data_IF_752778279925
#
_entry.id   IF_752778279925
#
_cell.length_a   1.000
_cell.length_b   1.000
_cell.length_c   1.000
_cell.angle_alpha   90.00
_cell.angle_beta   90.00
_cell.angle_gamma   90.00
#
_symmetry.space_group_name_H-M   'P 1'
#
loop_
_entity.id
_entity.type
_entity.pdbx_description
1 polymer ?
#
# COMPACT_ATOMS: atom_id res chain seq x y z
N UNK A 1 52.44 -28.14 -39.30
CA UNK A 1 51.88 -29.15 -38.58
C UNK A 1 50.84 -28.97 -37.62
N UNK A 2 49.93 -29.41 -38.19
CA UNK A 2 48.69 -28.96 -37.09
C UNK A 2 48.90 -29.73 -36.03
N UNK A 3 47.86 -29.53 -34.63
CA UNK A 3 47.68 -29.74 -33.33
C UNK A 3 46.16 -30.77 -33.42
N UNK A 4 46.41 -32.10 -33.47
CA UNK A 4 45.27 -32.91 -33.00
C UNK A 4 44.59 -32.65 -32.25
N UNK A 5 43.07 -32.80 -32.48
CA UNK A 5 41.73 -32.88 -31.89
C UNK A 5 41.74 -34.28 -30.77
N UNK A 6 41.67 -34.32 -29.71
CA UNK A 6 40.68 -35.14 -28.92
C UNK A 6 39.68 -35.22 -28.62
N UNK A 7 38.83 -36.08 -28.76
CA UNK A 7 37.37 -36.65 -28.61
C UNK A 7 37.22 -36.77 -27.04
N UNK A 8 35.64 -36.45 -26.79
CA UNK A 8 35.75 -37.19 -24.91
C UNK A 8 34.17 -37.53 -24.68
N UNK A 9 34.29 -39.10 -24.46
CA UNK A 9 33.15 -40.21 -25.08
C UNK A 9 32.22 -39.40 -23.76
N UNK A 10 30.79 -39.04 -23.52
CA UNK A 10 29.67 -38.77 -22.97
C UNK A 10 29.09 -40.62 -22.12
N UNK A 11 29.41 -40.65 -20.93
CA UNK A 11 28.54 -41.94 -20.26
C UNK A 11 27.33 -41.31 -19.85
N UNK A 12 26.34 -41.75 -20.36
CA UNK A 12 25.02 -41.26 -19.72
C UNK A 12 25.11 -42.34 -18.28
N UNK A 13 23.91 -41.65 -17.23
CA UNK A 13 23.49 -42.37 -16.08
C UNK A 13 22.26 -41.86 -15.91
N UNK A 14 22.00 -43.33 -15.48
CA UNK A 14 20.15 -43.57 -15.46
C UNK A 14 19.32 -42.83 -14.54
N UNK A 15 18.27 -42.50 -14.88
CA UNK A 15 17.02 -41.89 -14.00
C UNK A 15 16.57 -42.76 -12.57
N UNK A 16 16.59 -42.09 -11.37
CA UNK A 16 15.56 -43.07 -10.74
C UNK A 16 14.54 -42.03 -10.27
N UNK A 17 13.22 -42.74 -10.26
CA UNK A 17 11.90 -42.12 -9.94
C UNK A 17 11.58 -42.22 -8.74
N UNK A 18 11.32 -40.64 -8.47
CA UNK A 18 10.53 -40.17 -7.18
C UNK A 18 9.17 -39.61 -6.99
N UNK A 19 8.75 -40.02 -6.63
CA UNK A 19 6.98 -39.82 -6.90
C UNK A 19 6.89 -39.20 -5.25
N UNK A 20 6.12 -38.11 -5.83
CA UNK A 20 5.51 -36.49 -4.98
C UNK A 20 3.89 -36.77 -4.86
N UNK A 21 4.05 -36.34 -3.49
CA UNK A 21 2.46 -36.28 -2.74
C UNK A 21 1.82 -35.14 -3.32
N UNK A 22 0.31 -35.86 -3.67
CA UNK A 22 -0.53 -34.90 -3.79
C UNK A 22 -1.04 -33.20 -2.93
N UNK A 23 -0.60 -32.21 -3.54
CA UNK A 23 -1.12 -31.06 -2.72
C UNK A 23 -2.90 -30.91 -2.90
N UNK A 24 -3.56 -30.72 -1.81
CA UNK A 24 -4.97 -30.05 -1.34
C UNK A 24 -5.13 -29.61 -0.79
N UNK A 25 -4.03 -28.68 0.38
CA UNK A 25 -4.70 -28.33 1.57
C UNK A 25 -4.10 -26.84 1.73
N UNK A 26 -3.52 -26.18 0.39
CA UNK A 26 -3.09 -24.74 0.41
C UNK A 26 -4.44 -23.52 0.85
N UNK A 27 -5.52 -23.87 0.30
CA UNK A 27 -6.10 -22.89 0.23
C UNK A 27 -7.41 -22.75 1.34
N UNK A 28 -6.73 -22.38 2.38
CA UNK A 28 -7.43 -22.60 3.46
C UNK A 28 -6.68 -21.55 4.97
N UNK A 29 -5.28 -21.39 4.27
CA UNK A 29 -4.82 -20.23 4.84
C UNK A 29 -4.59 -18.67 4.72
N UNK A 30 -5.03 -18.45 3.52
CA UNK A 30 -5.13 -17.50 3.35
C UNK A 30 -6.07 -16.24 3.39
N UNK A 31 -7.32 -17.07 4.27
CA UNK A 31 -8.36 -16.03 4.84
C UNK A 31 -8.27 -15.75 6.35
N UNK A 32 -7.15 -16.44 6.58
CA UNK A 32 -6.86 -16.38 8.08
C UNK A 32 -6.23 -14.79 8.25
N UNK A 33 -4.79 -15.27 7.46
CA UNK A 33 -4.22 -13.78 7.31
C UNK A 33 -4.23 -12.36 6.95
N UNK A 34 -5.37 -12.58 6.08
CA UNK A 34 -6.62 -11.09 6.12
C UNK A 34 -6.93 -10.79 7.23
N UNK A 35 -7.51 -11.24 8.03
CA UNK A 35 -8.02 -11.05 9.33
C UNK A 35 -7.01 -10.51 10.15
N UNK A 36 -6.09 -11.12 10.13
CA UNK A 36 -5.08 -10.66 11.46
C UNK A 36 -4.49 -9.48 11.16
N UNK A 37 -4.33 -9.10 9.88
CA UNK A 37 -3.49 -7.59 9.46
C UNK A 37 -5.12 -6.62 10.17
N UNK A 38 -6.11 -6.89 10.22
CA UNK A 38 -7.05 -5.94 10.77
C UNK A 38 -7.46 -6.08 12.49
N UNK A 39 -6.87 -7.15 12.74
CA UNK A 39 -6.77 -7.19 14.33
C UNK A 39 -5.65 -6.15 15.13
N UNK A 40 -4.28 -6.27 14.86
CA UNK A 40 -3.61 -5.72 15.05
C UNK A 40 -3.41 -4.31 15.02
N UNK A 41 -4.68 -3.42 13.95
CA UNK A 41 -4.61 -2.45 13.92
C UNK A 41 -6.06 -1.58 14.77
N UNK A 42 -7.10 -2.41 14.45
CA UNK A 42 -8.03 -2.36 15.49
C UNK A 42 -8.36 -2.04 17.05
N UNK A 43 -7.16 -2.51 17.98
CA UNK A 43 -7.16 -2.50 18.92
C UNK A 43 -6.68 -0.66 19.94
N UNK A 44 -6.54 0.14 18.77
CA UNK A 44 -6.38 1.29 18.88
C UNK A 44 -7.59 1.94 19.51
N UNK A 45 -7.77 2.45 21.42
CA UNK A 45 -9.47 3.58 21.56
C UNK A 45 -9.23 4.87 20.68
N UNK A 46 -9.95 4.92 20.78
CA UNK A 46 -10.47 6.32 20.38
C UNK A 46 -9.28 7.35 21.24
N UNK A 47 -8.55 8.29 20.24
CA UNK A 47 -7.83 9.07 21.45
C UNK A 47 -8.76 10.40 21.69
N UNK A 48 -9.07 10.60 22.98
CA UNK A 48 -9.79 12.25 23.02
C UNK A 48 -8.98 13.34 22.28
N UNK A 49 -10.26 13.95 21.57
CA UNK A 49 -8.78 15.59 20.86
C UNK A 49 -8.21 16.20 22.19
N UNK A 50 -7.68 16.73 22.12
CA UNK A 50 -6.64 17.64 23.08
C UNK A 50 -7.68 18.99 23.02
N UNK A 51 -8.25 19.34 24.32
CA UNK A 51 -8.89 20.07 24.79
C UNK A 51 -8.21 21.47 24.56
N UNK A 52 -8.37 22.43 24.02
CA UNK A 52 -7.65 23.66 24.01
C UNK A 52 -7.26 24.27 24.59
N UNK A 53 -5.82 24.39 24.78
CA UNK A 53 -5.23 25.14 26.04
C UNK A 53 -5.72 26.86 25.63
N UNK A 54 -6.45 27.16 27.27
CA UNK A 54 -6.82 28.67 27.17
C UNK A 54 -5.86 29.04 27.62
N UNK A 55 -6.07 30.83 27.13
CA UNK A 55 -4.72 31.54 27.58
C UNK A 55 -5.14 32.31 28.43
N UNK A 56 -3.81 32.15 29.67
CA UNK A 56 -4.25 32.68 30.56
C UNK A 56 -3.42 34.44 30.73
N UNK A 57 -4.43 35.24 30.67
CA UNK A 57 -3.92 36.54 30.42
C UNK A 57 -3.37 36.69 32.21
N UNK A 58 -2.51 37.18 32.44
CA UNK A 58 -1.88 37.75 33.71
C UNK A 58 -2.57 39.50 34.20
N UNK A 59 -2.73 39.54 34.85
CA UNK A 59 -3.05 40.52 35.72
C UNK A 59 -2.70 41.19 36.99
N UNK A 60 -2.03 41.85 37.26
CA UNK A 60 -1.47 42.32 38.62
C UNK A 60 -1.96 42.90 39.89
N UNK A 61 -2.21 42.80 41.05
CA UNK A 61 -2.62 43.58 41.90
C UNK A 61 -3.82 43.22 42.91
N UNK A 62 -3.47 42.85 44.63
CA UNK A 62 -3.07 43.84 45.55
C UNK A 62 -3.47 42.97 46.51
N UNK A 63 -2.36 43.40 47.41
CA UNK A 63 -2.61 42.53 48.98
C UNK A 63 -3.68 43.50 50.05
N UNK A 64 -3.64 41.74 51.04
CA UNK A 64 -3.88 42.34 52.37
C UNK A 64 -5.00 42.82 53.18
N UNK A 65 -5.87 42.09 53.94
CA UNK A 65 -6.09 41.95 55.35
C UNK A 65 -7.19 41.65 55.88
N UNK A 66 -7.33 41.01 56.98
CA UNK A 66 -8.44 40.52 58.20
C UNK A 66 -9.74 40.32 58.45
N UNK A 67 -9.93 39.75 58.92
CA UNK A 67 -11.07 39.29 59.61
C UNK A 67 -12.18 39.71 60.55
N UNK A 68 -13.11 39.22 60.43
CA UNK A 68 -13.69 38.16 61.57
C UNK A 68 -15.82 37.41 61.04
N UNK A 69 -15.30 36.74 62.17
CA UNK A 69 -16.89 36.04 62.11
C UNK A 69 -18.01 36.60 62.72
N UNK A 70 -19.27 36.58 62.95
CA UNK A 70 -20.04 36.20 63.49
C UNK A 70 -21.72 35.45 63.04
N UNK A 71 -22.19 34.79 64.51
CA UNK A 71 -23.18 33.81 63.95
C UNK A 71 -24.39 34.02 63.57
N UNK A 72 -25.62 33.27 63.37
CA UNK A 72 -26.75 33.45 63.51
C UNK A 72 -27.93 32.88 62.74
N UNK A 73 -27.66 31.68 62.62
CA UNK A 73 -29.31 31.12 63.04
C UNK A 73 -31.03 30.86 61.72
N UNK A 74 -30.98 29.37 61.56
CA UNK A 74 -32.48 29.41 61.06
C UNK A 74 -33.30 30.18 60.23
N UNK A 75 -33.92 29.13 59.07
CA UNK A 75 -34.89 28.71 58.66
C UNK A 75 -35.07 27.31 57.42
N UNK A 76 -35.83 26.48 57.42
CA UNK A 76 -36.48 24.96 57.58
C UNK A 76 -37.04 25.67 56.15
N UNK A 77 -37.01 24.54 55.01
CA UNK A 77 -37.89 23.67 54.64
C UNK A 77 -37.55 23.13 52.99
N UNK A 78 -37.86 22.21 53.27
CA UNK A 78 -38.48 21.44 52.20
C UNK A 78 -37.11 20.73 51.30
N UNK A 79 -36.63 18.94 50.85
CA UNK A 79 -37.88 18.10 50.61
C UNK A 79 -38.19 17.32 49.23
N UNK A 80 -36.61 16.20 48.85
CA UNK A 80 -37.11 15.21 48.26
C UNK A 80 -35.83 15.02 47.55
N UNK A 81 -35.75 13.79 47.07
CA UNK A 81 -36.31 12.45 47.06
C UNK A 81 -35.24 11.81 46.72
N UNK A 82 -34.40 10.16 47.31
CA UNK A 82 -34.06 9.11 46.49
C UNK A 82 -34.49 8.51 45.44
N UNK A 83 -34.36 7.98 44.62
CA UNK A 83 -34.66 6.86 43.91
C UNK A 83 -33.33 6.19 43.47
N UNK A 84 -33.12 4.74 44.22
CA UNK A 84 -32.58 3.73 43.68
C UNK A 84 -33.62 2.88 43.08
N UNK A 85 -33.17 2.63 41.89
CA UNK A 85 -34.10 0.74 41.46
C UNK A 85 -34.19 0.21 40.29
N UNK A 86 -33.79 -0.73 39.57
CA UNK A 86 -34.70 -1.50 39.08
C UNK A 86 -34.62 -2.32 37.27
N UNK A 87 -33.80 -3.09 37.24
CA UNK A 87 -34.15 -4.41 37.09
C UNK A 87 -34.95 -4.30 35.53
N UNK A 88 -34.44 -4.90 34.22
CA UNK A 88 -34.26 -5.85 33.13
C UNK A 88 -35.69 -6.14 32.89
N UNK A 89 -36.05 -6.26 31.12
CA UNK A 89 -36.47 -6.75 30.16
C UNK A 89 -36.23 -7.39 28.84
N UNK A 90 -36.87 -8.38 29.10
CA UNK A 90 -36.50 -9.44 27.97
C UNK A 90 -35.37 -9.36 27.17
N UNK A 91 -35.38 -10.37 26.20
CA UNK A 91 -34.55 -10.76 25.09
C UNK A 91 -35.52 -11.13 24.04
N UNK A 92 -35.76 -10.98 22.86
CA UNK A 92 -36.88 -11.31 21.97
C UNK A 92 -36.80 -12.62 21.33
N UNK A 93 -38.06 -12.82 21.07
CA UNK A 93 -37.99 -14.26 20.90
C UNK A 93 -38.03 -14.52 18.93
N UNK A 94 -37.72 -15.22 18.56
CA UNK A 94 -38.43 -15.61 17.24
C UNK A 94 -39.12 -15.23 16.27
N UNK A 95 -39.25 -15.50 14.82
CA UNK A 95 -40.22 -15.88 14.30
C UNK A 95 -40.66 -14.73 12.61
N UNK A 96 -39.98 -14.26 12.11
CA UNK A 96 -40.91 -13.80 10.67
C UNK A 96 -39.28 -14.30 9.74
N UNK A 97 -39.20 -15.09 8.98
CA UNK A 97 -39.03 -15.08 7.53
C UNK A 97 -38.91 -13.77 6.65
N UNK A 98 -38.36 -13.21 6.37
CA UNK A 98 -38.72 -11.95 5.11
C UNK A 98 -38.45 -13.14 3.37
N UNK A 99 -39.69 -12.60 2.58
CA UNK A 99 -39.65 -13.66 1.73
C UNK A 99 -38.38 -12.84 0.51
N UNK A 100 -38.08 -14.34 -0.32
CA UNK A 100 -37.21 -14.06 -0.71
C UNK A 100 -37.51 -13.04 -2.35
N UNK A 101 -36.08 -11.69 -1.82
CA UNK A 101 -36.49 -11.23 -3.46
C UNK A 101 -35.45 -11.94 -4.00
N UNK A 102 -36.77 -12.53 -5.39
CA UNK A 102 -35.89 -12.50 -6.55
C UNK A 102 -35.17 -10.89 -6.99
N UNK A 103 -33.55 -11.41 -7.09
CA UNK A 103 -32.53 -10.62 -7.74
C UNK A 103 -33.15 -10.97 -9.08
N UNK A 104 -33.34 -9.77 -9.82
CA UNK A 104 -33.10 -9.41 -11.37
C UNK A 104 -32.09 -9.80 -11.85
N UNK A 105 -32.21 -11.14 -12.62
CA UNK A 105 -30.50 -11.26 -13.59
C UNK A 105 -30.55 -10.47 -14.27
N UNK A 106 -30.48 -9.05 -14.77
CA UNK A 106 -29.93 -8.52 -15.60
C UNK A 106 -28.65 -9.34 -15.93
N UNK A 107 -29.08 -9.81 -17.05
CA UNK A 107 -28.28 -10.47 -18.36
C UNK A 107 -27.54 -8.67 -19.09
N UNK A 108 -26.07 -8.47 -18.33
CA UNK A 108 -25.49 -7.16 -18.93
C UNK A 108 -24.60 -8.36 -19.85
N UNK A 109 -25.29 -8.19 -21.40
CA UNK A 109 -24.63 -8.95 -22.55
C UNK A 109 -23.12 -7.42 -22.61
N UNK A 110 -22.74 -7.50 -21.71
CA UNK A 110 -21.51 -6.77 -22.22
C UNK A 110 -20.25 -7.07 -23.01
N UNK A 111 -20.13 -7.27 -24.04
CA UNK A 111 -19.33 -7.55 -24.77
C UNK A 111 -17.99 -7.63 -24.28
N UNK A 112 -17.29 -8.95 -24.38
CA UNK A 112 -15.92 -9.29 -23.07
C UNK A 112 -14.84 -8.69 -23.81
N UNK A 113 -14.22 -7.28 -23.01
CA UNK A 113 -13.06 -6.95 -23.47
C UNK A 113 -12.15 -8.19 -23.77
N UNK A 114 -10.92 -8.31 -24.36
CA UNK A 114 -10.05 -9.18 -24.31
C UNK A 114 -8.75 -8.98 -23.51
N UNK A 115 -8.39 -9.92 -22.75
CA UNK A 115 -6.99 -9.58 -21.52
C UNK A 115 -6.49 -9.03 -22.61
N UNK A 116 -6.05 -8.89 -23.77
CA UNK A 116 -4.91 -8.18 -24.64
C UNK A 116 -5.17 -6.71 -24.58
N UNK A 117 -6.76 -6.50 -24.86
CA UNK A 117 -7.37 -4.70 -25.07
C UNK A 117 -7.20 -4.25 -23.11
N UNK A 118 -6.93 -4.92 -22.34
CA UNK A 118 -6.80 -4.52 -21.12
C UNK A 118 -5.71 -4.08 -20.39
N UNK A 119 -4.56 -4.76 -20.69
CA UNK A 119 -2.90 -4.96 -20.60
C UNK A 119 -2.77 -3.64 -21.27
N UNK A 120 -3.15 -3.18 -22.72
CA UNK A 120 -2.64 -2.45 -23.41
C UNK A 120 -3.21 -1.18 -22.97
N UNK A 121 -4.71 -1.31 -22.41
CA UNK A 121 -4.89 -0.27 -21.77
C UNK A 121 -4.82 0.32 -20.87
N UNK A 122 -4.44 -0.79 -19.62
CA UNK A 122 -3.77 -0.38 -18.26
C UNK A 122 -2.82 0.32 -18.48
N UNK A 123 -1.44 0.16 -19.17
CA UNK A 123 -0.11 0.31 -19.88
C UNK A 123 -0.33 1.78 -20.18
N UNK A 124 -1.63 2.03 -21.10
CA UNK A 124 -1.17 3.18 -21.20
C UNK A 124 -1.87 4.50 -20.40
N UNK A 125 -0.79 5.65 -20.65
CA UNK A 125 -1.53 7.01 -19.61
C UNK A 125 -3.14 7.50 -20.13
N UNK A 126 -3.68 6.61 -20.59
CA UNK A 126 -5.23 6.54 -20.56
C UNK A 126 -5.89 5.79 -19.90
N UNK A 127 -5.47 4.94 -19.23
CA UNK A 127 -5.64 4.57 -17.79
C UNK A 127 -5.90 5.16 -16.34
N UNK A 128 -5.32 5.98 -16.14
CA UNK A 128 -4.67 6.55 -15.51
C UNK A 128 -5.85 7.19 -14.10
N UNK A 129 -7.14 8.13 -15.01
CA UNK A 129 -8.34 8.59 -14.45
C UNK A 129 -8.75 7.51 -13.53
N UNK A 130 -9.48 6.34 -14.45
CA UNK A 130 -9.99 4.69 -13.90
C UNK A 130 -8.80 4.47 -12.35
N UNK A 131 -7.88 4.40 -12.61
CA UNK A 131 -6.56 3.66 -12.05
C UNK A 131 -6.74 4.50 -9.96
N UNK A 132 -6.62 5.99 -10.29
CA UNK A 132 -6.41 7.07 -9.22
C UNK A 132 -7.14 7.79 -9.06
N UNK A 133 -6.94 8.50 -7.92
CA UNK A 133 -7.89 9.63 -7.39
C UNK A 133 -7.99 10.86 -8.44
N UNK A 134 -8.41 11.58 -8.19
CA UNK A 134 -8.17 12.91 -9.60
C UNK A 134 -7.44 13.94 -8.71
N UNK A 135 -7.37 14.16 -7.54
CA UNK A 135 -6.21 15.26 -7.02
C UNK A 135 -5.18 14.41 -7.06
N UNK A 136 -4.71 13.62 -7.37
CA UNK A 136 -3.93 12.37 -7.20
C UNK A 136 -3.01 12.97 -8.65
N UNK A 137 -3.79 12.95 -9.67
CA UNK A 137 -3.64 13.27 -11.12
C UNK A 137 -3.29 14.75 -11.33
N UNK A 138 -3.86 16.09 -10.58
CA UNK A 138 -3.77 17.33 -10.56
C UNK A 138 -2.39 17.75 -10.14
N UNK A 139 -2.70 16.94 -8.60
CA UNK A 139 -1.16 17.14 -7.98
C UNK A 139 0.19 17.17 -8.64
N UNK A 140 0.30 15.74 -9.61
CA UNK A 140 1.19 15.77 -9.65
C UNK A 140 1.49 16.47 -11.23
N UNK A 141 0.67 17.14 -11.77
CA UNK A 141 1.24 17.99 -13.07
C UNK A 141 1.70 19.51 -12.47
N UNK A 142 2.10 19.42 -11.29
CA UNK A 142 2.32 20.99 -10.63
C UNK A 142 4.06 20.80 -10.62
N UNK A 143 5.18 19.89 -10.85
CA UNK A 143 6.58 20.04 -11.03
C UNK A 143 6.97 18.54 -11.70
N UNK A 144 7.28 18.92 -12.57
CA UNK A 144 8.68 16.93 -13.36
C UNK A 144 9.47 16.76 -12.14
N UNK A 145 9.50 17.42 -10.69
CA UNK A 145 10.46 17.15 -9.14
C UNK A 145 9.35 16.30 -8.64
N UNK A 146 8.06 16.27 -8.75
CA UNK A 146 7.39 16.06 -7.72
C UNK A 146 7.06 14.28 -7.90
N UNK A 147 7.37 13.84 -6.80
CA UNK A 147 7.01 12.49 -6.61
C UNK A 147 5.96 12.10 -6.12
N UNK A 148 4.89 11.44 -6.97
CA UNK A 148 3.96 11.05 -6.84
C UNK A 148 3.67 9.30 -7.00
N UNK A 149 2.84 8.66 -6.01
CA UNK A 149 2.92 6.76 -6.37
C UNK A 149 2.28 7.15 -7.35
N UNK A 150 1.24 7.33 -8.34
CA UNK A 150 0.31 7.23 -9.49
C UNK A 150 1.64 7.21 -11.11
N UNK A 151 2.30 8.85 -10.49
CA UNK A 151 2.49 9.06 -11.67
C UNK A 151 4.06 9.14 -11.86
N UNK A 152 5.05 8.83 -10.89
CA UNK A 152 6.51 8.76 -10.91
C UNK A 152 6.54 6.98 -11.31
N UNK A 153 7.70 6.99 -12.12
CA UNK A 153 7.76 5.97 -12.73
C UNK A 153 8.44 5.15 -11.07
N UNK A 154 7.78 3.44 -10.77
CA UNK A 154 8.64 2.56 -9.95
C UNK A 154 9.89 2.88 -9.60
N UNK A 155 10.44 2.87 -10.57
CA UNK A 155 12.30 2.57 -10.42
C UNK A 155 13.15 4.03 -10.62
N UNK A 156 11.92 4.94 -10.10
CA UNK A 156 12.60 6.35 -9.64
C UNK A 156 12.40 6.60 -8.06
N UNK A 157 11.89 6.14 -7.96
CA UNK A 157 11.90 5.53 -6.16
C UNK A 157 13.03 5.00 -5.62
N UNK A 158 13.35 5.49 -4.59
CA UNK A 158 14.59 4.50 -4.01
C UNK A 158 14.27 3.40 -3.21
N UNK A 159 15.07 2.36 -2.55
CA UNK A 159 14.23 1.51 -1.56
C UNK A 159 13.44 1.78 -0.07
N UNK A 160 14.29 2.85 0.15
CA UNK A 160 13.52 3.85 1.24
C UNK A 160 12.45 4.23 0.81
N UNK A 161 12.23 4.89 -0.20
CA UNK A 161 10.82 5.63 -0.24
C UNK A 161 9.48 4.42 -0.57
N UNK A 162 10.01 3.49 -1.27
CA UNK A 162 8.97 2.37 -1.24
C UNK A 162 8.63 1.65 -0.15
N UNK A 163 9.28 1.57 0.94
CA UNK A 163 9.43 1.29 2.93
C UNK A 163 8.37 2.43 3.33
N UNK A 164 8.27 3.44 2.30
CA UNK A 164 7.40 4.98 3.11
C UNK A 164 5.78 4.62 2.37
N UNK A 165 5.96 4.42 1.09
CA UNK A 165 4.90 3.82 0.72
C UNK A 165 4.00 3.08 0.84
N UNK A 166 4.82 1.51 1.37
CA UNK A 166 3.96 0.90 2.31
C UNK A 166 3.74 1.19 3.24
N UNK A 167 4.24 1.10 4.33
CA UNK A 167 3.77 1.87 5.11
C UNK A 167 2.27 2.86 5.42
N UNK A 168 2.38 3.95 4.14
CA UNK A 168 0.77 4.16 3.88
C UNK A 168 -0.42 3.46 3.19
N UNK A 169 0.45 2.44 2.38
CA UNK A 169 -0.83 1.75 1.84
C UNK A 169 -1.00 0.50 2.11
N UNK A 170 -0.29 -0.30 3.25
CA UNK A 170 -0.95 -1.04 4.23
C UNK A 170 -1.88 -0.78 5.27
N UNK A 171 -2.18 0.61 5.97
CA UNK A 171 -2.96 1.17 6.78
C UNK A 171 -4.34 0.50 6.20
N UNK A 172 -5.80 0.29 6.91
CA UNK A 172 -6.92 0.53 6.74
C UNK A 172 -7.25 1.94 6.45
N UNK A 173 -6.59 2.78 5.20
CA UNK A 173 -6.92 3.85 5.09
C UNK A 173 -7.87 4.23 3.56
N UNK A 174 -8.33 4.99 3.11
CA UNK A 174 -8.85 5.51 1.68
C UNK A 174 -7.84 5.35 0.78
N UNK A 175 -7.98 5.03 -0.04
CA UNK A 175 -6.95 4.71 -1.59
C UNK A 175 -6.79 6.22 -1.81
N UNK A 176 -7.57 7.46 -1.49
CA UNK A 176 -7.24 8.89 -2.30
C UNK A 176 -6.17 9.81 -0.99
N UNK A 177 -6.68 9.22 0.18
CA UNK A 177 -5.83 9.39 1.68
C UNK A 177 -4.01 8.84 1.74
N UNK A 178 -4.07 7.41 1.58
CA UNK A 178 -2.36 7.33 1.09
C UNK A 178 -1.46 7.70 0.07
N UNK A 179 -2.76 8.32 -0.91
CA UNK A 179 -1.33 9.23 -2.12
C UNK A 179 -1.36 10.25 -1.55
N UNK A 180 -2.34 11.08 -1.20
CA UNK A 180 -1.55 12.62 -0.48
C UNK A 180 -0.92 12.32 0.07
N UNK A 181 -1.03 11.14 1.50
CA UNK A 181 0.29 11.19 2.58
C UNK A 181 1.20 10.88 2.22
N UNK A 182 1.74 10.08 0.79
CA UNK A 182 2.65 9.75 0.34
C UNK A 182 3.37 11.04 -0.49
N UNK A 183 2.51 11.63 -1.11
CA UNK A 183 3.17 12.89 -1.78
C UNK A 183 3.48 13.94 -0.98
N UNK A 184 2.52 13.76 0.40
CA UNK A 184 2.88 15.26 1.18
C UNK A 184 4.50 14.55 1.82
N UNK A 185 4.62 13.38 2.29
CA UNK A 185 5.81 13.14 2.68
C UNK A 185 6.90 13.01 1.79
N UNK A 186 7.03 13.02 0.63
CA UNK A 186 8.19 12.54 -0.03
C UNK A 186 8.71 13.99 -0.83
N UNK A 187 7.71 15.12 -1.03
CA UNK A 187 8.12 16.38 -1.17
C UNK A 187 8.09 17.69 -0.28
N UNK A 188 8.24 18.71 -1.06
CA UNK A 188 8.41 19.99 0.01
C UNK A 188 7.22 20.58 0.13
N UNK A 189 7.10 20.78 1.62
CA UNK A 189 8.46 21.15 2.50
C UNK A 189 9.09 20.13 3.10
N UNK A 190 8.69 19.01 3.21
CA UNK A 190 8.44 18.09 4.04
C UNK A 190 10.17 16.97 3.75
N UNK A 191 9.84 16.93 2.60
CA UNK A 191 10.89 15.67 2.05
C UNK A 191 11.66 14.71 2.38
N UNK A 192 11.11 13.93 2.52
CA UNK A 192 11.53 12.75 3.51
C UNK A 192 11.75 11.43 2.92
N UNK A 193 12.57 11.55 1.81
CA UNK A 193 13.18 10.95 0.30
C UNK A 193 14.02 10.04 1.22
N UNK A 194 15.04 10.26 2.51
CA UNK A 194 15.62 9.02 3.22
C UNK A 194 15.74 9.14 4.54
N UNK A 195 16.18 8.09 4.90
CA UNK A 195 16.29 8.00 6.89
C UNK A 195 16.69 9.17 7.32
N UNK A 196 18.13 9.72 6.66
CA UNK A 196 18.46 11.08 7.35
C UNK A 196 17.99 12.20 7.67
N UNK A 197 16.89 12.01 6.46
CA UNK A 197 16.15 13.19 6.29
C UNK A 197 14.76 13.63 7.40
N UNK A 198 14.64 11.98 7.57
CA UNK A 198 13.35 11.76 8.65
C UNK A 198 14.06 12.07 10.03
N UNK A 199 15.20 11.06 10.31
CA UNK A 199 15.78 11.63 11.94
C UNK A 199 16.29 12.85 12.22
N UNK A 200 16.74 13.62 11.06
CA UNK A 200 17.02 15.01 11.25
C UNK A 200 15.56 15.94 11.28
N UNK A 201 14.63 15.74 10.82
CA UNK A 201 13.21 16.36 10.79
C UNK A 201 12.72 16.18 12.62
N UNK A 202 12.79 14.89 13.07
CA UNK A 202 12.82 14.64 14.23
C UNK A 202 11.12 14.62 14.17
N UNK A 203 10.71 13.61 15.21
CA UNK A 203 9.14 13.01 15.03
C UNK A 203 8.26 13.96 15.17
N UNK A 204 7.98 15.36 15.85
CA UNK A 204 6.84 15.98 15.38
C UNK A 204 7.23 16.65 14.10
N UNK A 205 8.25 16.99 13.19
CA UNK A 205 7.68 17.49 11.92
C UNK A 205 7.88 16.61 11.18
N UNK A 206 7.17 15.04 11.16
CA UNK A 206 6.81 13.72 10.44
C UNK A 206 5.42 13.90 10.80
N UNK A 207 4.80 14.13 12.58
CA UNK A 207 3.69 14.14 12.18
C UNK A 207 3.29 15.93 11.54
N UNK A 208 3.95 17.10 11.75
CA UNK A 208 3.11 17.96 11.34
C UNK A 208 2.47 17.83 9.70
N UNK A 209 3.73 16.66 9.10
CA UNK A 209 3.41 16.30 7.77
C UNK A 209 2.16 15.33 7.51
N UNK A 210 1.74 14.68 8.43
CA UNK A 210 0.58 13.97 8.48
C UNK A 210 -0.44 14.81 9.06
N UNK A 211 0.12 15.81 9.41
CA UNK A 211 -1.65 16.80 9.71
C UNK A 211 -1.68 17.02 8.25
N UNK A 212 -0.43 17.39 7.83
CA UNK A 212 -1.04 18.60 6.36
C UNK A 212 -1.47 17.38 5.45
N UNK A 213 -1.17 16.40 5.41
CA UNK A 213 -1.77 15.08 4.73
C UNK A 213 -3.65 14.81 5.04
N UNK A 214 -3.60 15.22 6.06
CA UNK A 214 -4.71 14.67 7.05
C UNK A 214 -4.80 13.07 7.23
N UNK A 215 -3.62 12.71 7.26
CA UNK A 215 -3.89 11.06 7.52
C UNK A 215 -4.81 10.81 8.98
N UNK A 216 -5.43 9.91 9.08
CA UNK A 216 -5.49 8.99 10.74
C UNK A 216 -4.43 8.35 11.15
N UNK A 217 -4.75 8.28 12.69
CA UNK A 217 -3.80 8.20 13.62
C UNK A 217 -2.40 8.54 13.50
N UNK A 218 -2.23 10.07 13.40
CA UNK A 218 -0.84 11.18 13.15
C UNK A 218 0.08 10.79 13.78
N UNK A 219 -0.54 10.76 15.19
CA UNK A 219 1.05 10.30 16.43
C UNK A 219 1.51 8.97 16.17
N UNK A 220 0.81 8.03 15.89
CA UNK A 220 1.20 6.91 16.18
C UNK A 220 2.37 6.08 14.42
N UNK A 221 1.41 7.05 13.80
CA UNK A 221 2.37 6.79 12.35
C UNK A 221 3.68 7.72 12.15
N UNK A 222 3.83 8.82 12.72
CA UNK A 222 4.58 9.53 12.87
C UNK A 222 5.79 8.54 13.61
N UNK A 223 5.23 7.80 14.91
CA UNK A 223 6.19 7.49 15.24
C UNK A 223 7.15 6.15 14.56
N UNK A 224 5.62 5.61 13.93
CA UNK A 224 6.71 4.30 13.04
C UNK A 224 7.36 4.93 12.28
N UNK A 225 6.98 5.90 11.02
CA UNK A 225 7.69 6.75 10.47
C UNK A 225 9.13 6.78 11.08
N UNK A 226 9.34 7.74 12.23
CA UNK A 226 10.28 8.43 12.33
C UNK A 226 11.16 6.94 13.13
N UNK A 227 10.62 6.00 13.75
CA UNK A 227 11.40 4.66 14.29
C UNK A 227 11.94 4.23 13.07
N UNK A 228 10.95 3.95 11.96
CA UNK A 228 11.70 3.56 10.58
C UNK A 228 12.83 3.78 9.53
N UNK A 229 13.09 5.48 10.27
CA UNK A 229 14.11 6.20 9.62
C UNK A 229 15.40 6.23 10.25
N UNK A 230 14.80 5.85 12.63
CA UNK A 230 15.93 5.79 12.48
C UNK A 230 17.14 3.92 12.24
N UNK A 231 15.96 3.21 12.54
CA UNK A 231 16.08 1.67 11.88
C UNK A 231 17.08 1.98 10.69
N UNK A 232 16.44 2.69 9.79
CA UNK A 232 17.35 2.46 8.22
C UNK A 232 18.12 3.61 7.97
N UNK A 233 18.60 4.46 8.98
CA UNK A 233 19.56 5.39 9.19
C UNK A 233 21.29 4.80 9.09
N UNK A 234 21.41 3.70 9.27
CA UNK A 234 22.52 3.04 8.95
C UNK A 234 22.50 2.31 7.58
N UNK A 235 23.48 2.34 6.98
CA UNK A 235 22.99 1.51 5.46
C UNK A 235 23.27 0.22 5.38
N UNK A 236 23.55 -0.60 6.70
CA UNK A 236 23.68 -1.45 7.24
C UNK A 236 22.47 -2.58 6.91
N UNK A 237 21.45 -1.58 7.18
CA UNK A 237 19.86 -2.54 7.55
C UNK A 237 19.24 -2.07 6.53
N UNK A 238 19.61 -1.73 5.19
CA UNK A 238 18.97 -1.71 3.80
C UNK A 238 19.74 -2.71 3.05
N UNK A 239 21.28 -2.67 3.39
CA UNK A 239 21.77 -3.82 2.79
C UNK A 239 21.65 -5.49 3.17
N UNK A 240 20.92 -5.48 4.67
CA UNK A 240 20.73 -6.86 5.11
C UNK A 240 19.11 -7.28 4.60
N UNK A 241 18.52 -6.23 4.67
CA UNK A 241 17.20 -6.72 3.40
C UNK A 241 17.21 -7.06 2.34
N UNK A 242 18.08 -6.21 1.65
CA UNK A 242 18.62 -6.68 0.17
C UNK A 242 19.31 -8.41 -0.08
N UNK A 243 20.44 -8.73 1.10
CA UNK A 243 20.62 -9.80 1.23
C UNK A 243 19.42 -10.77 1.53
N UNK A 244 18.42 -10.63 2.27
CA UNK A 244 17.39 -11.45 2.97
C UNK A 244 16.84 -11.47 1.29
N UNK A 245 16.34 -10.78 0.98
CA UNK A 245 15.74 -10.95 -0.87
C UNK A 245 16.67 -12.16 -1.46
N UNK A 246 17.82 -11.88 -1.07
CA UNK A 246 18.66 -12.91 -2.74
C UNK A 246 18.97 -13.62 -1.83
N UNK A 247 19.29 -14.13 -0.42
CA UNK A 247 18.90 -15.41 0.12
C UNK A 247 17.60 -16.54 0.17
N UNK A 248 16.52 -15.84 0.41
CA UNK A 248 15.28 -16.53 1.07
C UNK A 248 14.03 -15.55 -0.09
N UNK A 249 14.19 -14.70 -1.22
CA UNK A 249 13.22 -14.34 -1.82
C UNK A 249 12.61 -13.17 -1.19
N UNK A 250 11.00 -13.24 -1.87
CA UNK A 250 10.22 -12.50 -1.13
C UNK A 250 9.64 -12.42 0.40
N UNK A 251 9.60 -13.81 0.49
CA UNK A 251 9.64 -14.48 2.21
C UNK A 251 10.57 -14.01 3.57
N UNK A 252 11.55 -13.82 2.70
CA UNK A 252 12.59 -12.90 3.45
C UNK A 252 12.43 -11.84 3.83
N UNK A 253 11.97 -10.67 2.46
CA UNK A 253 12.13 -9.95 2.92
C UNK A 253 10.74 -9.19 3.59
N UNK A 254 9.52 -10.17 3.59
CA UNK A 254 8.42 -9.90 4.64
C UNK A 254 8.85 -9.98 5.90
N UNK A 255 9.61 -11.48 6.53
CA UNK A 255 9.72 -11.28 7.70
C UNK A 255 10.75 -10.52 7.95
N UNK A 256 11.52 -10.02 7.61
CA UNK A 256 12.86 -8.98 7.88
C UNK A 256 11.98 -7.45 7.86
N UNK A 257 11.21 -6.93 7.25
CA UNK A 257 10.19 -5.68 7.15
C UNK A 257 9.55 -6.12 8.91
N UNK A 258 8.93 -6.96 8.73
CA UNK A 258 7.97 -7.19 10.24
C UNK A 258 9.06 -7.10 11.06
N UNK A 259 10.19 -7.91 11.20
CA UNK A 259 10.82 -7.58 12.62
C UNK A 259 11.54 -6.56 12.37
N UNK A 260 11.33 -5.51 11.49
CA UNK A 260 12.97 -3.92 12.12
C UNK A 260 11.96 -3.11 11.55
N UNK A 261 10.91 -3.33 11.21
CA UNK A 261 10.33 -1.83 10.90
C UNK A 261 8.83 -1.59 11.18
N UNK A 262 8.93 -0.75 12.79
CA UNK A 262 7.52 -0.70 13.18
C UNK A 262 6.43 -0.48 12.89
N UNK A 263 5.43 -1.08 12.89
CA UNK A 263 3.50 -1.01 12.23
C UNK A 263 3.75 -1.51 10.89
N UNK A 264 5.07 -1.71 10.27
CA UNK A 264 4.60 -3.03 8.97
C UNK A 264 4.57 -4.40 9.43
N UNK A 265 3.41 -5.00 8.23
CA UNK A 265 3.26 -6.34 8.87
C UNK A 265 3.24 -7.39 7.35
N UNK A 266 2.52 -8.12 7.30
CA UNK A 266 2.48 -9.37 5.90
C UNK A 266 2.72 -8.39 4.86
N UNK A 267 1.25 -7.59 5.06
CA UNK A 267 0.76 -6.51 3.75
C UNK A 267 1.76 -5.22 3.95
N UNK A 268 2.59 -5.06 4.69
CA UNK A 268 3.69 -4.21 4.51
C UNK A 268 4.55 -4.44 3.70
N UNK A 269 5.12 -5.64 3.97
CA UNK A 269 6.30 -6.18 3.03
C UNK A 269 5.50 -6.30 1.55
N UNK A 270 4.43 -7.42 1.22
CA UNK A 270 4.38 -7.72 -0.03
C UNK A 270 4.07 -6.44 -0.92
N UNK A 271 3.45 -5.07 0.02
CA UNK A 271 3.97 -3.99 -1.23
C UNK A 271 4.68 -3.44 -1.60
N UNK A 272 5.84 -3.94 -0.54
CA UNK A 272 7.27 -3.02 -0.68
C UNK A 272 8.00 -4.18 -1.80
N UNK A 273 8.07 -5.48 -1.42
CA UNK A 273 8.17 -6.32 -2.56
C UNK A 273 7.46 -6.42 -3.78
N UNK A 274 6.58 -6.21 -4.32
CA UNK A 274 5.99 -5.47 -5.29
C UNK A 274 6.60 -4.26 -5.96
N UNK A 275 6.51 -3.38 -5.41
CA UNK A 275 6.93 -2.17 -5.99
C UNK A 275 8.46 -2.18 -6.51
N UNK A 276 9.69 -2.85 -5.15
CA UNK A 276 10.94 -2.88 -4.78
C UNK A 276 11.75 -3.56 -6.19
N UNK A 277 11.12 -4.65 -6.79
CA UNK A 277 11.62 -5.36 -7.61
C UNK A 277 12.26 -4.60 -8.82
N UNK A 278 11.44 -3.47 -9.31
CA UNK A 278 11.88 -2.98 -10.66
C UNK A 278 12.98 -1.92 -9.98
N UNK A 279 13.61 -1.86 -8.74
CA UNK A 279 14.91 -1.10 -8.51
C UNK A 279 16.14 -1.76 -8.67
N UNK A 280 17.21 -0.97 -9.29
CA UNK A 280 18.61 -1.82 -9.73
C UNK A 280 19.22 -2.61 -8.49
N UNK A 281 19.49 -3.75 -8.66
CA UNK A 281 19.96 -4.39 -7.68
C UNK A 281 18.59 -5.73 -6.72
N UNK A 282 17.85 -5.07 -6.78
CA UNK A 282 16.46 -6.38 -6.21
C UNK A 282 15.41 -6.83 -7.56
N UNK A 283 16.24 -6.67 -8.42
CA UNK A 283 15.33 -7.54 -9.84
C UNK A 283 15.12 -9.09 -9.61
N UNK A 284 16.51 -9.72 -10.01
CA UNK A 284 17.21 -10.88 -9.84
C UNK A 284 16.09 -11.84 -8.57
N UNK A 285 15.98 -11.19 -7.41
CA UNK A 285 15.82 -11.52 -6.08
C UNK A 285 14.57 -11.90 -5.80
N UNK A 286 13.31 -10.85 -6.58
CA UNK A 286 12.10 -10.61 -6.54
C UNK A 286 11.42 -10.92 -7.76
N UNK A 287 12.10 -10.82 -8.71
CA UNK A 287 11.46 -10.78 -10.00
C UNK A 287 10.92 -12.39 -10.26
N UNK A 288 9.64 -12.82 -10.57
CA UNK A 288 8.43 -11.26 -10.89
C UNK A 288 7.82 -12.00 -9.76
N UNK A 289 7.50 -10.52 -8.63
CA UNK A 289 6.53 -11.38 -7.58
C UNK A 289 5.17 -10.33 -8.15
N UNK A 290 4.04 -10.96 -7.50
CA UNK A 290 2.78 -9.97 -7.52
C UNK A 290 2.10 -10.74 -5.99
N UNK A 291 1.64 -9.91 -5.22
CA UNK A 291 0.73 -10.57 -3.78
C UNK A 291 -0.70 -10.95 -4.32
N UNK A 292 -1.04 -11.76 -3.66
CA UNK A 292 -2.62 -12.03 -3.70
C UNK A 292 -3.75 -11.18 -4.12
N UNK A 293 -3.75 -10.00 -3.51
CA UNK A 293 -4.42 -8.71 -3.78
C UNK A 293 -4.11 -8.07 -5.07
N UNK A 294 -2.78 -8.15 -5.62
CA UNK A 294 -2.89 -7.60 -6.61
C UNK A 294 -3.41 -8.53 -7.78
N UNK A 295 -2.83 -9.74 -7.79
CA UNK A 295 -3.65 -10.89 -8.70
C UNK A 295 -4.92 -10.68 -8.44
N UNK A 296 -5.59 -10.93 -7.42
CA UNK A 296 -7.03 -10.95 -7.22
C UNK A 296 -8.04 -9.42 -7.94
N UNK A 297 -7.41 -8.05 -8.08
CA UNK A 297 -7.34 -7.21 -8.51
C UNK A 297 -7.57 -7.38 -10.27
N UNK A 298 -6.76 -8.31 -10.82
CA UNK A 298 -6.45 -8.47 -12.05
C UNK A 298 -7.56 -9.31 -12.21
N UNK A 299 -8.16 -10.04 -11.83
CA UNK A 299 -8.92 -10.67 -11.88
C UNK A 299 -10.29 -10.76 -12.17
N UNK A 300 -10.56 -9.76 -11.22
CA UNK A 300 -11.66 -8.46 -11.07
C UNK A 300 -11.79 -7.66 -12.56
N UNK A 301 -10.83 -7.07 -12.51
CA UNK A 301 -10.50 -6.75 -14.27
C UNK A 301 -10.85 -7.10 -15.47
N UNK A 302 -10.75 -8.47 -15.69
CA UNK A 302 -11.33 -9.64 -15.92
C UNK A 302 -9.76 -9.69 -16.97
N UNK A 303 -8.99 -9.55 -16.29
CA UNK A 303 -7.60 -10.31 -16.70
C UNK A 303 -7.09 -11.86 -15.83
N UNK A 304 -7.71 -12.71 -16.47
CA UNK A 304 -7.23 -14.09 -15.81
C UNK A 304 -5.94 -14.52 -15.71
N UNK A 305 -4.98 -14.25 -14.61
CA UNK A 305 -3.75 -14.90 -14.69
C UNK A 305 -3.74 -15.81 -12.88
N UNK A 306 -3.22 -16.77 -13.22
CA UNK A 306 -3.31 -17.74 -12.26
C UNK A 306 -1.67 -17.21 -11.00
N UNK A 307 -0.83 -16.73 -11.15
CA UNK A 307 0.34 -15.91 -10.62
C UNK A 307 0.94 -14.81 -11.33
N UNK A 308 2.23 -14.70 -10.47
CA UNK A 308 2.91 -13.47 -11.20
C UNK A 308 3.97 -13.77 -12.30
N UNK A 309 4.34 -15.38 -12.75
CA UNK A 309 4.81 -15.91 -14.29
C UNK A 309 3.97 -16.07 -15.13
N UNK A 310 3.17 -15.90 -15.08
CA UNK A 310 1.73 -16.02 -15.99
C UNK A 310 1.16 -14.42 -16.23
N UNK A 311 1.32 -13.56 -15.60
CA UNK A 311 0.99 -12.32 -15.86
C UNK A 311 2.13 -11.48 -16.30
N UNK A 312 3.38 -11.83 -15.86
CA UNK A 312 4.89 -11.68 -16.74
C UNK A 312 4.59 -12.69 -18.30
N UNK A 313 4.06 -13.33 -18.77
CA UNK A 313 3.79 -13.86 -19.69
C UNK A 313 3.22 -13.33 -20.65
N UNK A 314 2.09 -13.14 -20.21
CA UNK A 314 0.67 -12.05 -20.59
C UNK A 314 1.20 -10.60 -20.86
N UNK A 315 2.18 -10.16 -20.54
CA UNK A 315 2.71 -8.54 -21.02
C UNK A 315 3.59 -8.96 -21.83
N UNK A 316 4.42 -10.21 -21.98
CA UNK A 316 5.61 -10.35 -23.14
C UNK A 316 4.75 -10.69 -24.77
N UNK A 317 3.70 -11.67 -24.37
CA UNK A 317 3.09 -12.09 -25.48
C UNK A 317 1.54 -10.67 -26.31
N UNK A 318 1.52 -9.90 -25.42
CA UNK A 318 -0.31 -9.67 -25.60
C UNK A 318 -0.11 -8.05 -25.76
N UNK A 319 1.23 -7.32 -24.75
CA UNK A 319 1.24 -6.06 -25.13
C UNK A 319 1.70 -5.69 -26.26
N UNK A 320 1.17 -4.68 -27.20
CA UNK A 320 1.66 -3.83 -28.04
C UNK A 320 2.25 -2.27 -27.76
N UNK A 321 3.40 -2.23 -27.93
CA UNK A 321 4.18 -0.85 -27.58
C UNK A 321 3.90 -0.19 -28.27
N UNK A 322 3.33 -0.19 -29.08
CA UNK A 322 2.85 0.47 -30.79
C UNK A 322 1.14 1.38 -30.35
N UNK A 323 0.65 0.26 -29.43
CA UNK A 323 -0.22 1.12 -29.14
C UNK A 323 -0.56 1.59 -27.80
N UNK A 324 0.08 0.87 -26.54
CA UNK A 324 0.75 1.89 -25.26
C UNK A 324 1.16 3.16 -25.40
N UNK A 325 2.38 3.61 -26.92
CA UNK A 325 2.93 4.81 -26.90
C UNK A 325 3.40 5.37 -25.64
N UNK A 326 2.87 5.75 -24.29
CA UNK A 326 3.19 6.47 -23.41
C UNK A 326 2.35 5.93 -22.45
N UNK A 327 3.52 5.50 -20.71
CA UNK A 327 2.44 5.26 -19.47
C UNK A 327 2.22 6.14 -19.13
N UNK A 328 2.25 7.14 -19.25
CA UNK A 328 1.79 9.01 -18.62
C UNK A 328 2.92 8.91 -17.49
N UNK A 329 3.95 8.54 -17.02
CA UNK A 329 4.87 7.92 -15.92
C UNK A 329 5.82 9.65 -16.34
N UNK A 330 6.29 9.97 -14.90
CA UNK A 330 7.61 11.46 -14.94
C UNK A 330 8.55 9.74 -15.02
N UNK A 331 9.25 9.97 -16.34
CA UNK A 331 10.60 9.18 -15.86
C UNK A 331 12.04 10.07 -15.67
N UNK A 332 13.42 9.48 -15.34
CA UNK A 332 14.39 9.90 -15.85
C UNK A 332 14.25 9.88 -17.68
N UNK A 333 14.56 10.52 -18.30
CA UNK A 333 14.55 10.59 -19.87
C UNK A 333 15.68 9.63 -20.31
N UNK A 334 15.00 7.95 -20.53
CA UNK A 334 15.49 7.14 -21.09
C UNK A 334 14.66 6.69 -22.61
N UNK A 335 15.18 7.14 -23.82
CA UNK A 335 14.65 6.68 -24.65
C UNK A 335 14.66 5.43 -25.11
N UNK A 336 13.70 4.28 -25.10
CA UNK A 336 13.62 2.90 -25.54
C UNK A 336 14.01 2.88 -26.60
N UNK A 337 14.98 3.34 -27.38
CA UNK A 337 16.18 3.47 -28.84
C UNK A 337 17.48 3.01 -28.13
N UNK A 338 17.63 2.75 -27.19
CA UNK A 338 18.78 2.73 -26.41
C UNK A 338 18.46 1.95 -25.95
N UNK A 339 18.04 0.96 -25.23
CA UNK A 339 17.68 -0.21 -23.99
C UNK A 339 18.75 -1.39 -24.81
N UNK A 340 19.65 -1.55 -24.03
CA UNK A 340 20.22 -2.67 -24.23
C UNK A 340 20.79 -3.55 -22.83
N UNK A 341 19.85 -5.36 -22.71
CA UNK A 341 20.71 -5.83 -22.05
C UNK A 341 19.74 -5.22 -20.65
N UNK A 342 20.29 -4.81 -19.38
CA UNK A 342 19.91 -4.56 -18.15
C UNK A 342 18.73 -3.66 -18.17
N UNK A 343 19.01 -2.64 -18.86
CA UNK A 343 17.72 -1.86 -19.02
C UNK A 343 16.61 -2.27 -19.80
N UNK A 344 16.03 -3.30 -20.42
CA UNK A 344 15.28 -3.85 -21.53
C UNK A 344 14.76 -4.37 -20.52
N UNK A 345 15.15 -5.46 -19.28
CA UNK A 345 14.55 -5.85 -17.94
C UNK A 345 13.94 -5.25 -17.06
N UNK A 346 14.74 -4.21 -16.63
CA UNK A 346 14.24 -3.44 -15.75
C UNK A 346 13.16 -2.33 -16.36
N UNK A 347 12.99 -2.28 -17.69
CA UNK A 347 11.97 -1.38 -18.19
C UNK A 347 10.80 -2.39 -18.23
N UNK A 348 10.78 -4.00 -18.56
CA UNK A 348 9.51 -5.13 -17.94
C UNK A 348 9.18 -5.46 -17.12
N UNK A 349 10.21 -4.96 -15.85
CA UNK A 349 9.80 -5.16 -14.53
C UNK A 349 9.02 -4.05 -13.77
N UNK A 350 9.11 -2.57 -14.32
CA UNK A 350 8.87 -1.15 -14.09
C UNK A 350 7.17 -1.63 -14.95
N UNK A 351 7.19 -1.78 -15.66
CA UNK A 351 5.76 -2.03 -16.98
C UNK A 351 4.88 -3.47 -15.88
N UNK A 352 5.36 -4.32 -15.31
CA UNK A 352 5.01 -5.31 -14.69
C UNK A 352 4.54 -4.60 -13.48
N UNK A 353 4.91 -4.02 -12.63
CA UNK A 353 4.40 -2.70 -11.96
C UNK A 353 3.70 -2.30 -11.56
N UNK A 354 3.59 -1.45 -13.09
CA UNK A 354 2.55 -0.34 -13.42
C UNK A 354 1.58 -1.12 -13.57
N UNK A 355 1.66 -2.25 -13.90
CA UNK A 355 -0.16 -3.24 -14.57
C UNK A 355 -0.58 -3.51 -13.01
N UNK A 356 -0.08 -3.97 -12.35
CA UNK A 356 -0.09 -4.52 -10.61
C UNK A 356 -0.90 -3.42 -10.30
N UNK A 357 -0.25 -2.00 -10.01
CA UNK A 357 -0.39 -0.85 -8.85
C UNK A 357 -1.99 -0.31 -9.80
N UNK A 358 -1.70 -0.49 -11.07
CA UNK A 358 -3.12 0.29 -12.00
C UNK A 358 -4.55 -0.79 -11.77
N UNK A 359 -4.44 -2.41 -11.64
CA UNK A 359 -5.50 -2.70 -11.68
C UNK A 359 -5.91 -2.72 -9.82
N UNK A 360 -5.28 -2.91 -8.52
CA UNK A 360 -5.36 -3.06 -7.56
C UNK A 360 -6.09 -1.11 -7.46
N UNK A 361 -5.26 0.01 -7.79
CA UNK A 361 -6.09 1.13 -7.78
C UNK A 361 -7.19 1.15 -8.64
N UNK A 362 -7.72 0.57 -9.55
CA UNK A 362 -9.38 0.74 -10.14
C UNK A 362 -9.76 -0.01 -9.60
N UNK A 363 -10.02 -1.25 -9.22
CA UNK A 363 -10.43 -1.73 -8.22
C UNK A 363 -10.93 -1.27 -6.50
N UNK A 364 -9.69 -0.19 -6.21
CA UNK A 364 -9.97 0.66 -5.16
C UNK A 364 -10.87 1.99 -5.31
N UNK A 365 -10.54 2.16 -6.74
CA UNK A 365 -11.35 3.53 -6.97
C UNK A 365 -13.20 3.15 -7.28
N UNK A 366 -13.05 1.86 -7.31
CA UNK A 366 -14.78 1.19 -7.94
C UNK A 366 -14.86 1.16 -9.70
N UNK A 367 -13.82 1.25 -10.42
CA UNK A 367 -14.28 1.90 -11.55
C UNK A 367 -13.67 0.83 -12.67
N UNK A 368 -14.11 -0.61 -12.55
CA UNK A 368 -13.49 -1.86 -12.81
C UNK A 368 -13.99 -1.23 -14.13
N UNK A 369 -16.03 -1.25 -14.03
CA UNK A 369 -16.76 -1.37 -15.27
C UNK A 369 -16.38 0.04 -16.43
N UNK A 370 -16.27 1.06 -15.53
CA UNK A 370 -15.88 2.18 -16.49
C UNK A 370 -14.45 1.79 -16.89
N UNK A 371 -13.15 1.45 -16.85
CA UNK A 371 -12.33 0.95 -17.31
C UNK A 371 -12.24 0.30 -18.36
N UNK A 372 -13.14 -1.21 -18.21
CA UNK A 372 -13.11 -2.12 -19.42
C UNK A 372 -14.43 -1.45 -20.21
N UNK A 373 -15.33 -0.40 -20.35
CA UNK A 373 -15.67 0.11 -21.06
C UNK A 373 -15.20 0.87 -22.35
N UNK A 374 -13.81 1.13 -21.15
CA UNK A 374 -12.93 2.82 -22.06
C UNK A 374 -11.76 1.94 -22.64
N UNK A 375 -11.26 0.42 -22.42
CA UNK A 375 -10.68 -0.34 -23.34
C UNK A 375 -11.45 -0.73 -24.23
N UNK A 376 -12.50 -1.34 -24.37
CA UNK A 376 -13.50 -1.16 -25.52
C UNK A 376 -13.71 -0.67 -26.08
N UNK A 377 -13.58 0.37 -26.34
CA UNK A 377 -13.22 1.79 -27.17
C UNK A 377 -12.19 2.13 -28.01
N UNK A 378 -11.12 1.74 -27.57
CA UNK A 378 -9.97 2.15 -28.11
C UNK A 378 -9.27 0.89 -29.33
N UNK A 379 -10.95 0.47 -30.61
CA UNK A 379 -10.50 -0.20 -31.02
C UNK A 379 -9.99 0.58 -32.47
#
# INVERSE_FOLDING_TARGET
MPPKTRAAEAKAEKEDGIDLPSHSKAKQSDREVEQEGEYENNDAAEEPEPEGESEIEEDEEAEEDEEEEDDGNDDLDSGKDAHAGQKRKSPPKDGSKPPPKKAARQASDSPSVSPKKLLNFLLSARALPYCFPAEELEAAKSSSTYKSYSLSSPTSFTPFEHLLCAHMLSKPLSHRLGMRSIRTLLNDPFNFSTPETIVSAGEHRVWEALEEARTQHRQKTASYLFGTGKAYSDSETMFNLAQEANDSGPSGVIEHIKSTVPGLATVGGEIFCRRVQCVDGWGDALWPYADGKAIDSLRQIGIEVEDAEDLQSAIEREVDWTQVKDMGLHERDLSKQQLVGEMEETQMQAEFVVVLERAIGCVLEGKVEELKKAAAAEA
#
